data_IF_291521807379
#
_entry.id   IF_291521807379
#
_cell.length_a   1.000
_cell.length_b   1.000
_cell.length_c   1.000
_cell.angle_alpha   90.00
_cell.angle_beta   90.00
_cell.angle_gamma   90.00
#
_symmetry.space_group_name_H-M   'P 1'
#
loop_
_entity.id
_entity.type
_entity.pdbx_description
1 polymer ?
#
# COMPACT_ATOMS: atom_id res chain seq x y z
N UNK A 1 0.00 -4.68 16.83
CA UNK A 1 1.18 -5.44 17.53
C UNK A 1 0.92 -6.52 16.50
N UNK A 2 1.99 -7.51 16.31
CA UNK A 2 2.21 -8.67 15.27
C UNK A 2 1.89 -9.76 15.88
N UNK A 3 0.98 -10.76 15.73
CA UNK A 3 0.72 -12.05 16.44
C UNK A 3 0.60 -13.09 15.16
N UNK A 4 1.04 -14.32 15.73
CA UNK A 4 0.77 -15.49 14.80
C UNK A 4 -0.16 -16.24 15.04
N UNK A 5 -0.89 -17.02 13.84
CA UNK A 5 -2.14 -17.66 13.28
C UNK A 5 -1.66 -18.87 12.73
N UNK A 6 -1.93 -20.06 12.93
CA UNK A 6 -1.58 -20.97 11.95
C UNK A 6 -2.78 -21.06 11.01
N UNK A 7 -3.09 -21.76 9.62
CA UNK A 7 -3.88 -22.03 9.04
C UNK A 7 -5.03 -22.65 9.22
N UNK A 8 -4.74 -23.10 10.38
CA UNK A 8 -5.97 -24.43 10.92
C UNK A 8 -6.66 -23.50 12.00
N UNK A 9 -5.75 -22.49 12.94
CA UNK A 9 -6.51 -21.20 13.88
C UNK A 9 -7.15 -20.45 13.12
N UNK A 10 -6.35 -20.26 12.25
CA UNK A 10 -7.10 -19.02 10.55
C UNK A 10 -8.66 -19.51 10.54
N UNK A 11 -8.50 -20.69 9.51
CA UNK A 11 -9.73 -21.60 9.46
C UNK A 11 -10.78 -21.38 10.92
N UNK A 12 -10.78 -21.58 12.12
CA UNK A 12 -11.43 -22.05 12.97
C UNK A 12 -12.02 -20.74 13.45
N UNK A 13 -11.33 -19.62 13.57
CA UNK A 13 -11.28 -18.59 14.48
C UNK A 13 -11.36 -17.52 13.18
N UNK A 14 -11.81 -17.12 11.89
CA UNK A 14 -11.65 -16.39 11.10
C UNK A 14 -12.34 -14.76 11.40
N UNK A 15 -13.58 -15.30 11.73
CA UNK A 15 -14.24 -14.15 12.39
C UNK A 15 -13.45 -12.82 13.20
N UNK A 16 -12.89 -13.82 14.60
CA UNK A 16 -12.10 -13.25 15.76
C UNK A 16 -10.93 -12.72 14.96
N UNK A 17 -10.53 -12.98 13.98
CA UNK A 17 -9.08 -12.75 13.66
C UNK A 17 -9.48 -11.94 12.50
N UNK A 18 -10.36 -11.81 11.47
CA UNK A 18 -10.50 -10.79 10.71
C UNK A 18 -11.15 -9.59 11.74
N UNK A 19 -11.50 -9.48 12.94
CA UNK A 19 -12.45 -8.44 13.71
C UNK A 19 -11.33 -7.43 14.12
N UNK A 20 -10.53 -8.71 14.76
CA UNK A 20 -9.15 -8.08 15.36
C UNK A 20 -8.43 -7.06 14.25
N UNK A 21 -8.29 -7.97 12.92
CA UNK A 21 -7.37 -7.10 11.97
C UNK A 21 -7.83 -5.70 11.72
N UNK A 22 -9.46 -5.90 11.48
CA UNK A 22 -9.93 -4.77 11.37
C UNK A 22 -9.70 -3.21 12.54
N UNK A 23 -9.70 -4.02 13.66
CA UNK A 23 -9.26 -3.01 14.77
C UNK A 23 -7.67 -2.42 14.73
N UNK A 24 -6.88 -2.55 13.62
CA UNK A 24 -5.85 -2.09 13.57
C UNK A 24 -4.49 -3.83 13.37
N UNK A 25 -4.92 -4.66 14.26
CA UNK A 25 -4.10 -5.84 14.59
C UNK A 25 -3.55 -6.44 13.15
N UNK A 26 -2.56 -7.08 12.98
CA UNK A 26 -1.57 -7.66 11.91
C UNK A 26 -0.86 -9.14 12.71
N UNK A 27 -1.37 -9.57 11.44
CA UNK A 27 -1.41 -11.48 11.91
C UNK A 27 0.18 -12.32 10.55
N UNK A 28 0.56 -12.55 11.13
CA UNK A 28 1.63 -13.47 10.15
C UNK A 28 0.87 -14.90 10.34
N UNK A 29 0.01 -15.61 8.61
CA UNK A 29 0.08 -17.05 8.91
C UNK A 29 0.70 -17.29 8.57
N UNK A 30 0.84 -18.96 9.37
CA UNK A 30 1.47 -19.76 9.33
C UNK A 30 1.26 -21.04 8.23
N UNK A 31 2.07 -21.93 7.55
CA UNK A 31 1.05 -23.52 7.64
C UNK A 31 2.48 -24.32 8.25
N UNK A 32 1.79 -25.52 9.06
CA UNK A 32 2.70 -25.98 9.88
C UNK A 32 4.35 -25.43 10.04
N UNK A 33 3.86 -24.20 10.72
CA UNK A 33 4.92 -23.41 11.68
C UNK A 33 5.61 -22.54 10.34
N UNK A 34 5.87 -22.82 8.89
CA UNK A 34 6.08 -21.98 7.88
C UNK A 34 5.59 -20.24 7.84
N UNK A 35 5.95 -19.21 8.01
CA UNK A 35 5.18 -18.54 8.09
C UNK A 35 4.76 -18.35 6.35
N UNK A 36 3.84 -17.94 5.65
CA UNK A 36 3.24 -18.36 4.34
C UNK A 36 2.29 -16.64 3.75
N UNK A 37 1.76 -15.97 4.91
CA UNK A 37 1.38 -15.06 4.39
C UNK A 37 0.94 -13.96 5.38
N UNK A 38 0.70 -12.69 5.58
CA UNK A 38 -0.07 -11.64 6.45
C UNK A 38 -0.93 -11.40 6.17
N UNK A 39 -1.89 -11.43 7.17
CA UNK A 39 -3.05 -10.48 7.47
C UNK A 39 -3.09 -9.07 7.40
N UNK A 40 -3.44 -7.64 7.68
CA UNK A 40 -2.92 -7.11 7.72
C UNK A 40 -4.89 -6.39 7.11
N UNK A 41 -4.76 -4.76 8.71
CA UNK A 41 -6.01 -4.30 8.22
C UNK A 41 -5.90 -3.06 6.93
N UNK A 42 -6.83 -3.03 6.29
CA UNK A 42 -7.27 -2.54 4.88
C UNK A 42 -7.20 -1.10 4.90
N UNK A 43 -7.22 -0.29 6.70
CA UNK A 43 -7.32 0.70 6.60
C UNK A 43 -5.67 1.21 7.04
N UNK A 44 -4.79 1.86 6.29
CA UNK A 44 -3.46 2.26 6.32
C UNK A 44 -2.63 1.07 5.56
N UNK A 45 -3.28 1.05 4.23
CA UNK A 45 -2.41 1.20 3.42
C UNK A 45 -2.10 2.71 2.77
N UNK A 46 -0.87 2.35 3.71
CA UNK A 46 0.07 3.83 3.58
C UNK A 46 0.54 4.43 2.22
N UNK A 47 0.82 5.34 1.77
CA UNK A 47 0.88 6.05 0.35
C UNK A 47 1.02 4.75 -0.80
N UNK A 48 0.31 5.09 -1.72
CA UNK A 48 0.41 4.03 -2.95
C UNK A 48 1.87 3.95 -3.76
N UNK A 49 2.22 5.22 -2.85
CA UNK A 49 3.84 5.27 -3.31
C UNK A 49 4.76 4.88 -2.02
N UNK A 50 5.19 4.09 -1.80
CA UNK A 50 6.13 3.77 -0.48
C UNK A 50 6.82 4.68 -0.16
N UNK A 51 7.41 5.32 1.03
CA UNK A 51 8.65 6.34 1.03
C UNK A 51 9.74 5.22 0.95
N UNK A 52 10.56 5.46 0.22
CA UNK A 52 11.88 5.05 0.11
C UNK A 52 12.99 5.19 1.13
N UNK A 53 12.36 6.62 0.84
CA UNK A 53 13.89 7.44 1.88
C UNK A 53 12.98 8.82 2.02
N UNK A 54 13.32 8.90 3.30
CA UNK A 54 12.06 10.39 4.23
C UNK A 54 13.11 11.73 2.89
N UNK A 55 12.29 12.85 2.79
CA UNK A 55 12.76 13.91 1.82
C UNK A 55 13.62 14.51 2.52
N UNK A 56 14.97 14.85 1.77
CA UNK A 56 15.97 16.08 2.88
C UNK A 56 15.68 17.04 2.45
N UNK A 57 14.76 17.59 1.99
CA UNK A 57 14.17 19.38 1.77
C UNK A 57 12.75 18.88 1.88
N UNK A 58 12.63 20.09 2.71
CA UNK A 58 10.76 20.46 2.71
C UNK A 58 10.42 21.76 2.23
N UNK A 59 9.40 21.60 1.22
CA UNK A 59 9.17 23.17 0.49
C UNK A 59 9.91 23.26 -0.36
N UNK A 60 9.84 24.78 -1.28
CA UNK A 60 10.41 25.53 -2.17
C UNK A 60 9.89 24.83 -3.60
N UNK A 61 9.03 24.34 -3.46
CA UNK A 61 8.17 24.11 -4.70
C UNK A 61 7.24 24.86 -5.17
N UNK A 62 6.50 25.55 -3.92
CA UNK A 62 5.47 26.46 -4.74
C UNK A 62 6.53 27.99 -5.40
N UNK A 63 7.91 28.17 -5.34
CA UNK A 63 8.49 29.08 -5.71
C UNK A 63 8.76 28.77 -7.10
N UNK A 64 8.93 27.40 -7.42
CA UNK A 64 9.23 26.93 -9.24
C UNK A 64 8.39 27.49 -10.06
N UNK A 65 9.47 28.57 -10.73
CA UNK A 65 8.62 28.41 -12.43
C UNK A 65 8.04 27.31 -12.96
N UNK A 66 6.55 28.39 -12.80
CA UNK A 66 5.76 27.02 -13.59
C UNK A 66 5.98 27.41 -15.08
N UNK A 67 5.78 26.42 -15.65
CA UNK A 67 5.77 26.13 -17.60
C UNK A 67 4.64 25.50 -17.71
N UNK A 68 4.08 26.44 -18.90
CA UNK A 68 2.74 25.92 -19.58
C UNK A 68 3.38 25.42 -20.84
N UNK A 69 3.04 24.62 -21.56
CA UNK A 69 3.03 23.86 -22.21
C UNK A 69 1.96 24.26 -23.68
N UNK A 70 1.65 24.50 -24.69
CA UNK A 70 0.78 25.13 -25.66
C UNK A 70 -0.25 23.15 -25.76
N UNK A 71 0.57 22.14 -25.90
CA UNK A 71 0.18 20.74 -26.05
C UNK A 71 -0.39 20.05 -24.84
N UNK A 72 -1.76 19.71 -24.74
CA UNK A 72 -2.51 19.20 -23.45
C UNK A 72 -2.02 18.13 -22.98
N UNK A 73 -2.07 18.46 -21.86
CA UNK A 73 -1.38 16.50 -21.37
C UNK A 73 -1.83 15.66 -21.88
N UNK A 74 -2.60 15.63 -21.94
CA UNK A 74 -3.61 14.23 -22.80
C UNK A 74 -3.35 13.87 -23.60
N UNK A 75 -3.07 14.23 -24.47
CA UNK A 75 -2.40 14.41 -26.62
C UNK A 75 -0.97 13.94 -25.81
N UNK A 76 -0.22 13.99 -25.53
CA UNK A 76 1.25 13.47 -24.95
C UNK A 76 0.94 12.82 -24.64
N UNK A 77 0.56 12.19 -23.38
CA UNK A 77 -0.14 10.74 -22.88
C UNK A 77 -0.59 9.71 -23.95
N UNK A 78 -1.37 10.15 -24.55
CA UNK A 78 -1.96 9.43 -25.65
C UNK A 78 -0.91 8.64 -26.50
N UNK A 79 -0.52 9.93 -27.11
CA UNK A 79 1.15 9.27 -28.08
C UNK A 79 1.81 8.50 -27.12
N UNK A 80 2.54 8.40 -25.93
CA UNK A 80 3.08 7.77 -25.55
C UNK A 80 2.55 6.55 -25.27
N UNK A 81 1.47 6.24 -25.07
CA UNK A 81 0.77 5.37 -24.90
C UNK A 81 0.40 4.35 -26.01
N UNK A 82 0.64 4.94 -27.22
CA UNK A 82 0.36 4.35 -28.68
C UNK A 82 -0.87 3.82 -28.65
N UNK A 83 -1.68 4.55 -30.41
CA UNK A 83 -2.86 3.31 -30.36
C UNK A 83 -2.17 1.88 -30.71
N UNK A 84 -2.46 1.08 -29.83
CA UNK A 84 -2.88 -0.40 -29.92
C UNK A 84 -3.49 -0.74 -30.68
#
# INVERSE_FOLDING_TARGET
>A
MSSTVSHRDLRNRSGEVLHAVESGETYTVTNRGKPVARLVPIADAGPDLPLHRPAAVHGGFSGLRRHTIATASAETINDLRGDR
#
